data_IF_462196601725
#
_entry.id   IF_462196601725
#
_cell.length_a   1.000
_cell.length_b   1.000
_cell.length_c   1.000
_cell.angle_alpha   90.00
_cell.angle_beta   90.00
_cell.angle_gamma   90.00
#
_symmetry.space_group_name_H-M   'P 1'
#
loop_
_entity.id
_entity.type
_entity.pdbx_description
1 polymer ?
#
# COMPACT_ATOMS: atom_id res chain seq x y z
N UNK A 1 14.70 28.09 11.25
CA UNK A 1 14.01 26.70 11.53
C UNK A 1 14.06 26.59 9.75
N UNK A 2 14.44 26.06 9.23
CA UNK A 2 13.96 25.96 7.57
C UNK A 2 12.85 24.92 7.36
N UNK A 3 12.06 25.64 6.77
CA UNK A 3 11.07 24.43 6.34
C UNK A 3 10.70 23.41 6.83
N UNK A 4 11.72 22.63 5.64
CA UNK A 4 11.72 21.46 5.27
C UNK A 4 12.51 20.85 6.38
N UNK A 5 12.86 21.44 7.36
CA UNK A 5 13.50 20.71 8.45
C UNK A 5 12.20 20.38 9.92
N UNK A 6 11.29 21.04 9.53
CA UNK A 6 9.92 21.27 10.03
C UNK A 6 9.44 20.51 9.70
N UNK A 7 9.26 19.94 8.26
CA UNK A 7 8.23 18.95 7.77
C UNK A 7 8.98 17.28 8.17
N UNK A 8 10.48 17.51 7.97
CA UNK A 8 10.86 16.26 8.35
C UNK A 8 10.30 15.95 9.76
N UNK A 9 10.76 16.66 10.88
CA UNK A 9 10.69 16.76 12.36
C UNK A 9 8.72 16.59 12.38
N UNK A 10 8.04 16.33 11.73
CA UNK A 10 6.77 16.64 11.85
C UNK A 10 6.36 14.79 11.53
N UNK A 11 7.28 14.36 10.25
CA UNK A 11 6.89 13.12 10.08
C UNK A 11 7.49 12.02 10.84
N UNK A 12 8.98 12.22 11.36
CA UNK A 12 9.39 11.74 12.56
C UNK A 12 8.30 11.19 13.63
N UNK A 13 7.63 12.20 14.49
CA UNK A 13 7.44 12.00 15.33
C UNK A 13 5.57 11.31 15.20
N UNK A 14 5.04 11.17 13.94
CA UNK A 14 3.73 11.00 13.42
C UNK A 14 4.08 9.50 13.11
N UNK A 15 5.10 8.76 12.18
CA UNK A 15 6.01 7.67 12.10
C UNK A 15 5.90 6.78 13.56
N UNK A 16 5.95 7.20 14.67
CA UNK A 16 6.71 6.73 15.91
C UNK A 16 5.61 6.12 16.54
N UNK A 17 4.48 6.63 16.13
CA UNK A 17 2.96 5.33 16.69
C UNK A 17 1.95 4.64 15.79
N UNK A 18 2.66 4.46 14.84
CA UNK A 18 2.36 3.58 13.79
C UNK A 18 2.43 1.66 14.53
N UNK A 19 1.47 1.53 15.52
CA UNK A 19 1.41 0.34 16.06
C UNK A 19 1.72 -0.80 15.25
N UNK A 20 2.80 -1.19 14.88
CA UNK A 20 3.06 -2.29 13.66
C UNK A 20 2.47 -3.43 14.54
N UNK A 21 1.61 -4.08 13.24
CA UNK A 21 0.60 -5.20 14.12
C UNK A 21 1.74 -6.46 15.11
N UNK A 22 0.97 -6.64 15.88
CA UNK A 22 1.29 -7.40 17.10
C UNK A 22 1.81 -9.00 16.32
N UNK A 23 0.97 -9.49 15.45
CA UNK A 23 1.44 -10.51 14.16
C UNK A 23 2.15 -10.10 13.49
N UNK A 24 2.74 -10.85 12.72
CA UNK A 24 3.17 -10.51 10.87
C UNK A 24 1.55 -11.19 9.96
N UNK A 25 1.63 -10.50 9.31
CA UNK A 25 0.44 -10.42 8.31
C UNK A 25 0.40 -11.73 7.58
N UNK A 26 -0.41 -12.47 7.23
CA UNK A 26 -1.07 -13.66 6.59
C UNK A 26 -0.71 -12.83 4.74
N UNK A 27 -0.14 -13.90 4.54
CA UNK A 27 0.18 -13.31 2.85
C UNK A 27 -1.47 -13.02 2.23
N UNK A 28 -2.42 -13.31 2.74
CA UNK A 28 -3.77 -13.16 1.97
C UNK A 28 -3.99 -11.37 2.33
N UNK A 29 -3.72 -11.41 3.73
CA UNK A 29 -3.60 -10.10 4.49
C UNK A 29 -2.84 -9.04 3.93
N UNK A 30 -1.84 -9.36 4.03
CA UNK A 30 -0.87 -8.59 2.84
C UNK A 30 -1.14 -7.98 1.80
N UNK A 31 -1.82 -9.11 0.69
CA UNK A 31 -1.89 -8.70 -0.51
C UNK A 31 -3.38 -7.90 -0.98
N UNK A 32 -4.53 -7.98 0.09
CA UNK A 32 -5.36 -7.56 0.58
C UNK A 32 -5.52 -6.16 0.89
N UNK A 33 -4.32 -5.88 2.18
CA UNK A 33 -4.18 -4.57 1.81
C UNK A 33 -3.31 -3.47 0.80
N UNK A 34 -2.48 -4.40 0.35
CA UNK A 34 -1.91 -4.18 -0.86
C UNK A 34 -3.00 -3.25 -2.16
N UNK A 35 -3.34 -4.19 -2.88
CA UNK A 35 -4.52 -4.11 -3.24
C UNK A 35 -5.25 -3.03 -2.84
N UNK A 36 -6.22 -2.20 -1.96
CA UNK A 36 -6.63 -1.79 -1.46
C UNK A 36 -6.51 -0.25 -1.51
N UNK A 37 -4.83 0.03 -1.28
CA UNK A 37 -4.03 0.93 -0.82
C UNK A 37 -3.28 1.52 -2.17
N UNK A 38 -3.14 0.74 -2.85
CA UNK A 38 -2.77 0.91 -4.14
C UNK A 38 -4.13 1.60 -5.02
N UNK A 39 -4.96 1.56 -4.97
CA UNK A 39 -6.16 1.66 -5.40
C UNK A 39 -6.53 2.73 -4.96
N UNK A 40 -6.31 3.17 -4.00
CA UNK A 40 -6.58 5.03 -3.07
C UNK A 40 -5.45 5.91 -4.13
N UNK A 41 -4.26 5.42 -4.04
CA UNK A 41 -2.96 6.16 -4.26
C UNK A 41 -3.14 6.11 -5.83
N UNK A 42 -3.42 5.36 -6.35
CA UNK A 42 -4.02 5.41 -8.36
C UNK A 42 -4.61 6.37 -8.18
N UNK A 43 -6.00 6.18 -7.73
CA UNK A 43 -6.86 7.40 -7.72
C UNK A 43 -6.26 8.66 -7.40
N UNK A 44 -5.50 9.28 -6.56
CA UNK A 44 -4.56 10.30 -5.88
C UNK A 44 -3.72 10.96 -7.32
N UNK A 45 -2.98 10.17 -7.49
CA UNK A 45 -1.88 9.82 -8.83
C UNK A 45 -2.40 10.48 -9.86
N UNK A 46 -3.39 9.55 -10.26
CA UNK A 46 -4.31 10.54 -11.66
C UNK A 46 -5.17 11.66 -11.14
N UNK A 47 -5.97 12.32 -10.33
CA UNK A 47 -5.72 13.40 -9.70
C UNK A 47 -4.55 14.46 -9.75
N UNK A 48 -3.63 14.05 -9.82
CA UNK A 48 -2.26 14.93 -9.83
C UNK A 48 -1.87 15.42 -11.06
N UNK A 49 -1.94 14.74 -12.28
CA UNK A 49 -1.39 14.00 -13.28
C UNK A 49 -0.06 13.52 -12.84
N UNK A 50 -0.09 12.66 -12.32
CA UNK A 50 1.50 11.97 -12.48
C UNK A 50 1.29 10.59 -12.49
N UNK A 51 0.95 10.74 -14.07
CA UNK A 51 1.04 9.29 -15.32
C UNK A 51 1.88 8.11 -14.78
N UNK A 52 2.94 8.31 -14.31
CA UNK A 52 3.98 7.11 -14.50
C UNK A 52 3.85 6.64 -13.06
N UNK A 53 3.50 7.42 -11.87
CA UNK A 53 2.78 6.91 -10.62
C UNK A 53 2.13 6.20 -10.71
N UNK A 54 1.26 7.04 -11.58
CA UNK A 54 -0.72 5.84 -11.65
C UNK A 54 -0.38 4.66 -12.27
N UNK A 55 0.35 4.99 -13.21
CA UNK A 55 0.81 3.33 -13.96
C UNK A 55 1.37 2.50 -13.45
N UNK A 56 2.33 2.64 -12.26
CA UNK A 56 2.72 1.58 -10.80
C UNK A 56 2.11 0.87 -10.41
N UNK A 57 1.17 2.11 -9.61
CA UNK A 57 0.19 1.87 -8.77
C UNK A 57 -0.99 1.10 -9.27
N UNK A 58 -1.33 1.07 -10.25
CA UNK A 58 -2.11 0.21 -11.02
C UNK A 58 -1.75 -1.34 -11.24
N UNK A 59 -0.16 -1.03 -11.81
CA UNK A 59 0.34 -2.75 -12.23
C UNK A 59 0.55 -3.22 -10.42
N UNK A 60 0.92 -2.52 -9.42
CA UNK A 60 0.87 -3.30 -8.44
C UNK A 60 -0.74 -3.59 -7.92
N UNK A 61 -1.54 -3.06 -7.92
CA UNK A 61 -2.96 -3.20 -7.38
C UNK A 61 -3.20 -4.41 -8.76
N UNK A 62 -3.02 -5.11 -10.00
CA UNK A 62 -3.10 -5.88 -10.39
C UNK A 62 -2.48 -7.33 -9.94
N UNK A 63 -1.48 -7.21 -9.67
CA UNK A 63 -0.15 -8.36 -9.04
C UNK A 63 -1.18 -8.48 -7.50
N UNK A 64 -1.64 -7.70 -6.86
CA UNK A 64 -2.25 -7.95 -5.59
C UNK A 64 -3.40 -9.11 -5.73
N UNK A 65 -3.93 -8.35 -6.51
CA UNK A 65 -5.29 -8.95 -7.22
C UNK A 65 -5.13 -10.36 -7.27
N UNK A 66 -4.54 -10.74 -8.45
CA UNK A 66 -3.97 -11.95 -8.93
C UNK A 66 -2.88 -12.70 -7.74
N UNK A 67 -2.74 -12.58 -7.00
CA UNK A 67 -2.15 -12.97 -5.43
C UNK A 67 -3.61 -13.55 -4.88
N UNK A 68 -4.48 -12.64 -4.25
CA UNK A 68 -5.24 -12.34 -3.76
C UNK A 68 -5.99 -14.25 -4.43
N UNK A 69 -6.33 -14.12 -5.72
CA UNK A 69 -6.99 -15.43 -6.20
C UNK A 69 -6.20 -16.70 -6.38
N UNK A 70 -4.46 -16.41 -6.75
CA UNK A 70 -4.10 -17.71 -6.30
C UNK A 70 -3.85 -18.41 -4.97
N UNK A 71 -3.89 -17.30 -3.90
CA UNK A 71 -4.04 -18.00 -2.81
C UNK A 71 -5.42 -18.37 -2.08
N UNK A 72 -6.63 -18.03 -2.85
CA UNK A 72 -8.35 -18.40 -2.42
C UNK A 72 -8.08 -19.89 -2.99
N UNK A 73 -7.29 -19.97 -4.33
CA UNK A 73 -7.79 -21.30 -5.37
C UNK A 73 -7.10 -22.40 -4.19
N UNK A 74 -5.68 -21.94 -4.04
CA UNK A 74 -4.53 -22.92 -3.16
C UNK A 74 -5.54 -23.39 -1.73
N UNK A 75 -6.67 -22.56 -1.01
CA UNK A 75 -6.82 -22.64 -0.06
C UNK A 75 -8.03 -23.65 -0.32
N UNK A 76 -9.07 -23.47 -1.26
CA UNK A 76 -9.94 -24.57 -1.59
C UNK A 76 -9.69 -25.99 -2.17
N UNK A 77 -8.05 -26.42 -2.69
CA UNK A 77 -7.70 -27.31 -2.26
C UNK A 77 -7.23 -28.08 -1.79
N UNK A 78 -6.84 -27.77 -0.52
CA UNK A 78 -5.67 -28.05 0.47
C UNK A 78 -7.25 -28.58 1.95
#
# INVERSE_FOLDING_TARGET
MNPVDKVRSAYSDAEQEAELPERPLSPFEAASFIEGMTAELHRMARNAKLDTLSYFLEMARIEASAQIEQIAERKLDA
#
